data_IF_586857111247
#
_entry.id   IF_586857111247
#
_cell.length_a   1.000
_cell.length_b   1.000
_cell.length_c   1.000
_cell.angle_alpha   90.00
_cell.angle_beta   90.00
_cell.angle_gamma   90.00
#
_symmetry.space_group_name_H-M   'P 1'
#
loop_
_entity.id
_entity.type
_entity.pdbx_description
1 polymer ?
#
# COMPACT_ATOMS: atom_id res chain seq x y z
N UNK A 1 16.69 -30.39 31.21
CA UNK A 1 15.77 -29.86 29.98
C UNK A 1 16.42 -28.43 29.62
N UNK A 2 16.98 -28.72 28.19
CA UNK A 2 17.59 -27.72 27.74
C UNK A 2 16.62 -26.82 26.77
N UNK A 3 16.19 -25.94 27.34
CA UNK A 3 15.03 -24.72 26.62
C UNK A 3 15.60 -24.66 25.52
N UNK A 4 16.51 -24.07 24.41
CA UNK A 4 17.33 -24.27 23.56
C UNK A 4 16.44 -24.65 21.98
N UNK A 5 15.47 -26.00 21.90
CA UNK A 5 14.82 -26.03 20.91
C UNK A 5 13.39 -24.74 20.86
N UNK A 6 13.12 -24.70 22.12
CA UNK A 6 11.89 -23.82 22.26
C UNK A 6 12.06 -22.20 22.16
N UNK A 7 13.23 -21.88 22.50
CA UNK A 7 13.28 -20.48 21.94
C UNK A 7 14.04 -20.70 20.78
N UNK A 8 14.33 -21.40 20.20
CA UNK A 8 14.13 -21.16 18.70
C UNK A 8 12.82 -21.26 17.79
N UNK A 9 11.91 -21.73 18.42
CA UNK A 9 10.57 -21.98 17.92
C UNK A 9 10.14 -20.47 18.07
N UNK A 10 9.97 -20.56 18.93
CA UNK A 10 9.60 -18.41 19.49
C UNK A 10 10.64 -17.53 18.11
N UNK A 11 11.69 -17.72 18.18
CA UNK A 11 12.50 -16.72 17.43
C UNK A 11 11.96 -17.11 15.89
N UNK A 12 11.61 -18.42 15.69
CA UNK A 12 10.88 -18.56 14.33
C UNK A 12 9.77 -17.86 13.80
N UNK A 13 8.72 -17.97 15.09
CA UNK A 13 7.00 -17.34 14.75
C UNK A 13 7.62 -15.53 14.60
N UNK A 14 8.65 -15.09 15.32
CA UNK A 14 8.66 -13.55 15.32
C UNK A 14 8.59 -13.05 14.36
N UNK A 15 10.03 -14.06 13.32
CA UNK A 15 10.35 -13.82 12.14
C UNK A 15 9.74 -14.04 11.01
N UNK A 16 8.79 -15.25 11.18
CA UNK A 16 7.46 -15.53 10.17
C UNK A 16 6.01 -13.99 10.64
N UNK A 17 6.38 -13.37 11.56
CA UNK A 17 5.13 -12.41 11.69
C UNK A 17 5.76 -11.21 11.16
N UNK A 18 7.12 -10.87 11.04
CA UNK A 18 8.05 -9.80 10.64
C UNK A 18 7.70 -9.78 8.88
N UNK A 19 7.94 -11.19 8.58
CA UNK A 19 8.17 -11.42 7.06
C UNK A 19 6.86 -11.52 6.54
N UNK A 20 5.64 -12.09 7.14
CA UNK A 20 4.65 -11.95 6.79
C UNK A 20 4.03 -10.33 6.79
N UNK A 21 3.89 -9.83 7.77
CA UNK A 21 3.94 -8.50 7.64
C UNK A 21 4.28 -7.27 6.53
N UNK A 22 5.56 -7.96 6.20
CA UNK A 22 6.69 -7.00 5.17
C UNK A 22 6.27 -7.49 3.75
N UNK A 23 5.71 -8.86 3.52
CA UNK A 23 5.11 -9.21 2.43
C UNK A 23 4.20 -8.68 1.90
N UNK A 24 3.11 -8.32 2.81
CA UNK A 24 2.15 -7.01 2.31
C UNK A 24 2.15 -6.02 1.79
N UNK A 25 3.15 -5.47 2.12
CA UNK A 25 3.42 -4.47 1.97
C UNK A 25 4.07 -3.88 0.60
N UNK A 26 4.64 -5.21 0.09
CA UNK A 26 4.99 -5.51 -1.18
C UNK A 26 4.21 -6.29 -1.97
N UNK A 27 3.14 -6.90 -1.58
CA UNK A 27 1.63 -7.20 -2.09
C UNK A 27 1.19 -5.98 -2.51
N UNK A 28 0.67 -5.30 -1.80
CA UNK A 28 -0.06 -3.71 -1.95
C UNK A 28 0.43 -3.08 -2.78
N UNK A 29 1.49 -3.19 -2.60
CA UNK A 29 2.68 -2.29 -3.72
C UNK A 29 2.76 -2.27 -5.40
N UNK A 30 2.96 -4.00 -5.36
CA UNK A 30 2.24 -4.38 -6.56
C UNK A 30 0.92 -4.10 -7.27
N UNK A 31 -0.20 -4.69 -6.36
CA UNK A 31 -1.22 -4.23 -6.19
C UNK A 31 -1.73 -2.87 -6.90
N UNK A 32 -0.51 -1.85 -6.56
CA UNK A 32 -0.84 0.10 -6.59
C UNK A 32 -0.69 -0.15 -8.39
N UNK A 33 0.25 -0.98 -8.52
CA UNK A 33 0.96 -0.36 -9.58
C UNK A 33 0.42 -1.25 -11.08
N UNK A 34 -0.24 -2.50 -10.47
CA UNK A 34 -1.37 -3.10 -11.52
C UNK A 34 -2.19 -2.50 -11.73
N UNK A 35 -2.82 -1.72 -11.11
CA UNK A 35 -4.48 -1.13 -10.84
C UNK A 35 -4.47 0.54 -11.53
N UNK A 36 -2.87 0.23 -12.86
CA UNK A 36 -3.09 1.01 -13.54
C UNK A 36 -2.88 0.53 -14.83
N UNK A 37 -1.88 -0.57 -14.42
CA UNK A 37 -1.16 -1.01 -15.87
C UNK A 37 -2.21 -2.26 -16.90
N UNK A 38 -3.10 -2.85 -16.03
CA UNK A 38 -4.26 -3.71 -16.29
C UNK A 38 -5.02 -3.02 -17.40
N UNK A 39 -5.20 -1.40 -17.04
CA UNK A 39 -6.39 -0.36 -17.65
C UNK A 39 -5.73 -0.14 -19.01
N UNK A 40 -4.09 0.00 -19.28
CA UNK A 40 -3.44 0.26 -20.33
C UNK A 40 -3.74 -1.14 -21.18
N UNK A 41 -4.11 -2.56 -20.92
CA UNK A 41 -3.95 -3.55 -21.73
C UNK A 41 -5.09 -3.87 -22.05
N UNK A 42 -6.42 -3.55 -21.46
CA UNK A 42 -7.33 -4.29 -21.65
C UNK A 42 -7.96 -3.08 -22.89
N UNK A 43 -7.11 -2.38 -23.53
CA UNK A 43 -7.34 -1.65 -24.53
C UNK A 43 -7.29 -1.88 -26.13
N UNK A 44 -6.23 -3.38 -25.75
CA UNK A 44 -5.05 -3.87 -26.22
C UNK A 44 -5.76 -5.45 -26.70
N UNK A 45 -6.69 -5.96 -26.39
CA UNK A 45 -7.70 -7.25 -26.37
C UNK A 45 -6.69 -8.30 -25.93
N UNK A 46 -5.96 -8.56 -24.66
CA UNK A 46 -5.47 -9.85 -24.40
C UNK A 46 -5.96 -9.86 -22.74
N UNK A 47 -7.31 -10.98 -22.74
CA UNK A 47 -7.57 -11.43 -21.74
C UNK A 47 -7.38 -13.01 -21.47
N UNK A 48 -7.11 -12.97 -19.87
CA UNK A 48 -7.10 -14.21 -19.40
C UNK A 48 -6.12 -15.69 -18.71
N UNK A 49 -5.46 -15.03 -17.42
CA UNK A 49 -4.46 -15.77 -16.92
C UNK A 49 -4.06 -14.75 -16.00
N UNK A 50 -3.86 -13.62 -15.77
CA UNK A 50 -2.86 -12.51 -14.42
C UNK A 50 -4.05 -12.06 -13.54
N UNK A 51 -5.15 -11.83 -14.42
CA UNK A 51 -6.17 -11.17 -13.52
C UNK A 51 -6.97 -11.24 -12.10
N UNK A 52 -6.36 -12.89 -11.87
CA UNK A 52 -7.02 -13.97 -11.63
C UNK A 52 -5.83 -14.01 -9.86
N UNK A 53 -4.96 -13.82 -10.35
CA UNK A 53 -3.31 -13.91 -9.53
C UNK A 53 -3.34 -12.27 -8.81
N UNK A 54 -3.33 -11.33 -9.36
CA UNK A 54 -3.89 -9.65 -9.13
C UNK A 54 -4.38 -9.63 -7.82
N UNK A 55 -5.88 -10.05 -8.18
CA UNK A 55 -7.04 -9.74 -6.80
C UNK A 55 -6.71 -10.82 -5.71
N UNK A 56 -5.80 -11.90 -6.20
CA UNK A 56 -5.37 -13.30 -4.89
C UNK A 56 -4.63 -12.64 -4.22
N UNK A 57 -3.64 -11.43 -4.94
CA UNK A 57 -2.71 -11.47 -4.01
C UNK A 57 -3.06 -10.22 -2.89
N UNK A 58 -4.08 -8.96 -2.88
CA UNK A 58 -4.94 -8.12 -2.18
C UNK A 58 -5.89 -9.05 -1.41
N UNK A 59 -6.06 -10.43 -1.79
CA UNK A 59 -7.04 -10.84 -1.26
C UNK A 59 -6.60 -11.94 -0.07
N UNK A 60 -5.30 -11.98 -0.32
CA UNK A 60 -4.86 -12.74 0.87
C UNK A 60 -4.48 -11.81 1.97
N UNK A 61 -4.18 -10.49 1.97
CA UNK A 61 -3.63 -9.39 2.95
C UNK A 61 -5.03 -9.53 3.38
N UNK A 62 -6.18 -9.58 2.72
CA UNK A 62 -7.72 -9.15 3.30
C UNK A 62 -7.41 -10.30 5.09
N UNK A 63 -7.42 -11.43 4.27
CA UNK A 63 -7.82 -12.65 4.93
C UNK A 63 -6.72 -13.56 5.86
N UNK A 64 -5.84 -12.48 6.39
CA UNK A 64 -4.65 -12.44 7.16
C UNK A 64 -4.57 -12.20 8.34
N UNK A 65 -5.86 -11.89 8.93
CA UNK A 65 -6.38 -11.33 10.20
C UNK A 65 -5.75 -12.03 11.03
N UNK A 66 -6.20 -13.40 11.11
CA UNK A 66 -6.43 -14.97 12.25
C UNK A 66 -4.22 -15.36 12.11
N UNK A 67 -3.88 -15.25 11.39
CA UNK A 67 -2.52 -15.41 11.36
C UNK A 67 -1.66 -14.38 11.66
N UNK A 68 -2.33 -13.42 11.27
CA UNK A 68 -1.57 -11.72 12.39
C UNK A 68 -1.62 -12.14 13.98
N UNK A 69 -3.18 -12.34 14.61
CA UNK A 69 -3.31 -12.38 15.53
C UNK A 69 -2.42 -13.61 16.29
N UNK A 70 -2.60 -14.74 15.88
CA UNK A 70 -1.73 -15.91 16.34
C UNK A 70 -0.61 -16.14 16.53
N UNK A 71 0.38 -15.11 15.69
CA UNK A 71 1.41 -15.30 15.40
C UNK A 71 2.48 -14.43 16.77
N UNK A 72 1.33 -13.02 16.79
CA UNK A 72 1.54 -12.04 17.80
C UNK A 72 1.01 -12.40 19.39
N UNK A 73 0.43 -13.56 19.04
CA UNK A 73 -0.11 -13.80 20.75
C UNK A 73 1.16 -15.13 20.65
N UNK A 74 1.31 -15.48 19.83
CA UNK A 74 2.87 -16.24 20.05
C UNK A 74 4.08 -15.66 20.68
N UNK A 75 4.28 -14.63 19.69
CA UNK A 75 5.69 -13.81 20.03
C UNK A 75 4.97 -12.75 21.51
N UNK A 76 4.45 -12.86 21.98
CA UNK A 76 3.79 -12.46 23.26
C UNK A 76 4.61 -13.04 24.11
N UNK A 77 4.16 -14.48 24.38
CA UNK A 77 5.39 -15.42 25.35
C UNK A 77 6.62 -15.79 25.10
N UNK A 78 7.03 -15.28 24.22
CA UNK A 78 8.77 -15.37 24.27
C UNK A 78 9.19 -14.98 25.47
N UNK A 79 9.99 -15.99 26.35
CA UNK A 79 10.32 -15.44 27.84
C UNK A 79 11.39 -14.84 27.64
N UNK A 80 12.00 -14.10 28.25
CA UNK A 80 12.94 -12.73 27.98
C UNK A 80 14.24 -13.15 27.70
N UNK A 81 14.19 -12.92 26.56
CA UNK A 81 15.69 -13.82 25.33
C UNK A 81 15.75 -12.76 23.98
N UNK A 82 17.30 -12.15 24.53
CA UNK A 82 17.57 -11.55 22.51
C UNK A 82 17.05 -10.18 22.51
N UNK A 83 16.41 -9.91 21.48
CA UNK A 83 16.01 -8.32 20.90
C UNK A 83 14.69 -7.99 21.38
N UNK A 84 13.83 -9.32 21.97
CA UNK A 84 12.52 -9.63 22.21
C UNK A 84 12.29 -9.10 23.29
N UNK A 85 11.24 -8.59 23.87
CA UNK A 85 10.97 -8.91 25.79
C UNK A 85 9.51 -8.94 25.69
N UNK A 86 8.92 -8.53 26.60
CA UNK A 86 7.33 -8.81 26.87
C UNK A 86 6.49 -7.11 26.98
N UNK A 87 7.82 -6.32 26.91
CA UNK A 87 7.30 -5.29 26.77
C UNK A 87 7.29 -5.12 24.96
N UNK A 88 7.54 -5.65 24.24
CA UNK A 88 7.56 -5.38 22.82
C UNK A 88 6.33 -4.95 22.52
N UNK A 89 6.64 -4.00 21.16
CA UNK A 89 5.25 -3.17 21.06
C UNK A 89 4.25 -4.03 19.81
N UNK A 90 4.22 -5.54 19.93
CA UNK A 90 3.28 -6.01 19.48
C UNK A 90 2.16 -5.87 18.56
N UNK A 91 1.49 -5.03 19.44
CA UNK A 91 0.12 -4.28 19.14
C UNK A 91 0.27 -3.71 18.16
N UNK A 92 1.56 -2.64 17.83
CA UNK A 92 2.00 -1.99 16.90
C UNK A 92 1.95 -2.54 15.29
N UNK A 93 2.47 -3.86 15.20
CA UNK A 93 2.01 -4.70 14.01
C UNK A 93 0.95 -5.54 13.97
N UNK A 94 -0.32 -5.50 14.28
CA UNK A 94 -1.76 -5.90 14.50
C UNK A 94 -2.14 -4.32 14.04
N UNK A 95 -1.88 -3.24 14.43
CA UNK A 95 -2.39 -2.16 13.58
C UNK A 95 -2.14 -1.56 12.51
N UNK A 96 -0.86 -2.26 12.26
CA UNK A 96 0.09 -1.49 11.06
C UNK A 96 -0.88 -2.80 10.09
N UNK A 97 -0.68 -4.35 10.36
CA UNK A 97 -1.45 -5.07 9.84
C UNK A 97 -3.09 -4.82 9.33
N UNK A 98 -3.70 -3.94 10.14
CA UNK A 98 -5.27 -3.41 10.14
C UNK A 98 -5.19 -2.63 8.96
N UNK A 99 -4.57 -1.35 8.80
CA UNK A 99 -4.06 -0.46 8.14
C UNK A 99 -3.80 -1.25 6.66
N UNK A 100 -2.83 -2.17 6.58
CA UNK A 100 -3.43 -2.95 5.32
C UNK A 100 -4.23 -3.30 4.77
N UNK A 101 -4.99 -4.10 6.11
CA UNK A 101 -6.42 -4.82 5.39
C UNK A 101 -7.42 -3.51 4.62
N UNK A 102 -6.89 -2.50 5.31
CA UNK A 102 -8.13 -1.25 5.24
C UNK A 102 -7.79 -0.77 3.77
N UNK A 103 -6.49 -0.98 3.63
CA UNK A 103 -5.45 -0.49 2.26
C UNK A 103 -6.22 -1.14 1.15
N UNK A 104 -6.14 -2.68 1.54
CA UNK A 104 -6.10 -4.09 0.42
C UNK A 104 -7.56 -3.96 0.42
N UNK A 105 -8.78 -3.32 1.07
CA UNK A 105 -9.78 -3.38 0.41
C UNK A 105 -10.19 -2.71 -0.10
N UNK A 106 -9.45 -1.52 0.19
CA UNK A 106 -9.93 -0.01 -0.99
C UNK A 106 -9.97 -0.31 -2.71
N UNK A 107 -8.25 -0.95 -2.35
CA UNK A 107 -7.91 -1.25 -3.87
C UNK A 107 -8.45 -2.56 -4.97
N UNK A 108 -9.27 -3.15 -3.92
CA UNK A 108 -10.12 -4.36 -4.30
C UNK A 108 -11.69 -3.65 -4.54
N UNK A 109 -12.06 -2.47 -3.88
CA UNK A 109 -13.17 -1.77 -4.43
C UNK A 109 -12.93 -0.97 -5.49
N UNK A 110 -12.28 -0.24 -5.29
CA UNK A 110 -11.63 0.44 -6.66
C UNK A 110 -11.81 -0.41 -8.00
N UNK A 111 -10.90 -1.49 -8.08
CA UNK A 111 -10.65 -2.28 -8.88
C UNK A 111 -11.96 -2.73 -9.11
N UNK A 112 -12.95 -3.12 -8.61
CA UNK A 112 -14.25 -3.45 -8.89
C UNK A 112 -15.29 -2.56 -9.63
N UNK A 113 -15.18 -1.22 -9.10
CA UNK A 113 -15.68 -0.06 -10.09
C UNK A 113 -14.99 0.56 -11.33
N UNK A 114 -13.63 -0.06 -11.28
CA UNK A 114 -13.60 0.18 -12.68
C UNK A 114 -13.71 -0.51 -14.00
N UNK A 115 -13.52 -1.97 -13.22
CA UNK A 115 -13.95 -2.97 -14.27
C UNK A 115 -15.43 -2.87 -15.12
N UNK A 116 -16.68 -2.41 -14.64
CA UNK A 116 -17.34 -2.04 -15.19
C UNK A 116 -18.09 -1.67 -16.12
N UNK A 117 -17.22 -0.85 -16.54
CA UNK A 117 -16.59 -0.38 -18.05
C UNK A 117 -15.60 0.88 -18.27
N UNK A 118 -15.09 0.83 -18.76
CA UNK A 118 -13.49 1.94 -18.80
C UNK A 118 -13.54 1.44 -20.25
N UNK A 119 -13.84 2.67 -21.27
CA UNK A 119 -13.24 3.53 -22.11
C UNK A 119 -12.44 4.19 -21.69
N UNK A 120 -10.80 4.07 -22.50
CA UNK A 120 -9.73 4.93 -21.99
C UNK A 120 -9.66 6.40 -21.44
N UNK A 121 -9.10 6.06 -20.01
CA UNK A 121 -9.11 7.48 -19.63
C UNK A 121 -8.12 8.68 -19.99
N UNK A 122 -8.13 10.58 -20.39
CA UNK A 122 -7.45 10.99 -21.09
C UNK A 122 -6.21 10.93 -20.08
N UNK A 123 -5.14 10.94 -21.24
CA UNK A 123 -3.94 10.57 -21.15
C UNK A 123 -2.83 11.54 -20.00
N UNK A 124 -3.36 13.36 -20.12
CA UNK A 124 -2.95 13.98 -18.62
C UNK A 124 -3.12 13.20 -17.06
N UNK A 125 -4.76 12.80 -16.75
CA UNK A 125 -5.38 12.13 -16.19
C UNK A 125 -4.31 10.23 -15.52
N UNK A 126 -4.01 9.75 -16.56
CA UNK A 126 -3.26 8.88 -16.52
C UNK A 126 -1.90 8.83 -16.14
N UNK A 127 -1.22 10.22 -17.11
CA UNK A 127 0.12 10.30 -16.37
C UNK A 127 0.27 10.64 -14.78
N UNK A 128 -0.80 11.35 -14.21
CA UNK A 128 -1.20 11.96 -13.23
C UNK A 128 -1.18 10.24 -11.88
N UNK A 129 -1.67 9.90 -12.15
CA UNK A 129 -2.28 8.13 -10.94
C UNK A 129 -1.08 7.75 -11.33
N UNK A 130 -0.59 7.63 -12.93
CA UNK A 130 0.70 6.42 -12.88
C UNK A 130 2.04 7.49 -11.93
N UNK A 131 2.51 8.59 -11.66
CA UNK A 131 3.46 9.09 -11.04
C UNK A 131 3.05 8.60 -9.54
N UNK A 132 1.37 8.76 -9.08
CA UNK A 132 1.29 8.93 -7.79
C UNK A 132 1.37 7.15 -7.60
N UNK A 133 0.67 6.09 -8.24
CA UNK A 133 0.98 5.06 -8.17
C UNK A 133 2.45 4.45 -7.46
N UNK A 134 3.45 5.04 -8.57
CA UNK A 134 4.99 4.76 -8.50
C UNK A 134 5.56 5.13 -6.81
N UNK A 135 4.99 6.51 -6.90
CA UNK A 135 5.32 7.01 -5.52
C UNK A 135 4.71 6.14 -4.43
N UNK A 136 3.47 5.82 -3.97
CA UNK A 136 2.85 5.28 -3.66
C UNK A 136 3.56 3.76 -3.13
N UNK A 137 3.37 2.72 -4.60
CA UNK A 137 4.79 1.73 -4.71
C UNK A 137 6.03 1.51 -4.08
N UNK A 138 6.51 2.59 -4.15
CA UNK A 138 7.90 2.91 -3.65
C UNK A 138 8.20 3.14 -2.20
N UNK A 139 7.29 3.92 -1.53
CA UNK A 139 7.00 4.07 -0.40
C UNK A 139 6.48 2.92 0.51
N UNK A 140 5.56 2.18 -0.12
CA UNK A 140 5.31 0.89 0.65
C UNK A 140 6.56 -0.38 0.63
N UNK A 141 7.20 -0.48 -0.32
CA UNK A 141 8.40 -1.50 -0.70
C UNK A 141 9.17 -0.70 0.45
N UNK A 142 9.69 0.33 0.66
CA UNK A 142 10.75 0.99 1.76
C UNK A 142 10.12 0.48 3.48
N UNK A 143 8.99 0.95 3.47
CA UNK A 143 8.25 0.46 4.75
C UNK A 143 8.19 -0.79 4.88
N UNK A 144 7.87 -1.96 4.33
CA UNK A 144 8.03 -3.34 4.52
C UNK A 144 9.62 -3.61 4.73
N UNK A 145 10.27 -3.21 3.70
CA UNK A 145 11.69 -3.27 4.41
C UNK A 145 12.31 -2.66 5.39
N UNK A 146 11.67 -1.50 6.35
CA UNK A 146 11.78 -1.01 7.28
C UNK A 146 11.95 -1.88 8.65
N UNK A 147 10.31 -2.46 8.11
CA UNK A 147 9.97 -3.95 9.34
C UNK A 147 10.50 -5.20 8.99
N UNK A 148 11.11 -5.31 7.86
CA UNK A 148 11.73 -7.05 7.75
C UNK A 148 13.35 -6.75 7.95
N UNK A 149 13.99 -5.53 8.13
CA UNK A 149 15.14 -5.25 8.70
C UNK A 149 14.85 -4.88 9.75
N UNK A 150 14.14 -4.47 10.85
CA UNK A 150 14.01 -3.13 11.79
C UNK A 150 14.94 -2.39 11.93
N UNK A 151 14.55 -1.46 10.42
CA UNK A 151 15.39 -0.57 10.37
C UNK A 151 14.44 0.81 10.37
N UNK A 152 14.74 2.03 10.67
CA UNK A 152 14.28 3.14 10.76
C UNK A 152 14.26 3.64 9.00
N UNK A 153 12.57 3.60 8.61
CA UNK A 153 12.72 4.63 7.18
C UNK A 153 13.37 5.68 6.80
N UNK A 154 14.64 6.16 6.32
CA UNK A 154 15.17 6.86 6.73
C UNK A 154 14.95 8.32 5.56
N UNK A 155 14.03 8.03 4.68
CA UNK A 155 13.48 8.82 3.71
C UNK A 155 11.69 9.83 4.32
N UNK A 156 11.55 9.50 5.43
CA UNK A 156 10.26 9.42 5.83
C UNK A 156 9.25 10.99 5.71
N UNK A 157 10.85 12.06 5.86
CA UNK A 157 10.25 13.50 5.99
C UNK A 157 10.19 13.66 4.59
N UNK A 158 11.25 13.53 3.58
CA UNK A 158 10.72 13.61 1.84
C UNK A 158 9.60 12.54 1.00
N UNK A 159 9.39 11.75 1.78
CA UNK A 159 8.15 10.63 1.14
C UNK A 159 7.24 11.59 1.73
N UNK A 160 6.92 12.69 2.49
CA UNK A 160 5.93 13.02 3.69
C UNK A 160 5.62 14.34 2.87
N UNK A 161 6.56 14.98 2.06
CA UNK A 161 6.67 16.26 1.44
C UNK A 161 6.01 15.74 -0.05
N UNK A 162 6.50 14.81 -0.44
CA UNK A 162 6.11 14.11 -2.06
C UNK A 162 4.56 13.66 -2.07
N UNK A 163 4.28 13.16 -0.79
CA UNK A 163 2.67 12.95 -0.41
C UNK A 163 1.56 13.96 -0.83
N UNK A 164 2.48 14.84 0.22
CA UNK A 164 1.84 16.56 0.09
C UNK A 164 1.62 17.16 -1.05
N UNK A 165 3.00 17.25 -1.82
CA UNK A 165 2.59 17.69 -3.47
C UNK A 165 1.87 16.75 -4.27
N UNK A 166 1.84 15.20 -4.20
CA UNK A 166 1.25 14.46 -5.23
C UNK A 166 -0.23 14.65 -5.03
N UNK A 167 -0.63 14.83 -3.55
CA UNK A 167 -2.17 15.11 -3.02
C UNK A 167 -2.69 16.24 -3.60
N UNK A 168 -1.60 17.49 -3.18
CA UNK A 168 -2.26 18.69 -3.90
C UNK A 168 -2.03 18.69 -4.83
N UNK A 169 -1.94 18.21 -5.87
CA UNK A 169 -1.70 17.97 -7.73
C UNK A 169 -3.26 16.87 -7.76
N UNK A 170 -3.16 15.86 -7.14
CA UNK A 170 -4.62 15.21 -7.42
C UNK A 170 -5.65 16.34 -7.22
N UNK A 171 -5.89 16.78 -5.68
CA UNK A 171 -6.81 17.75 -5.38
C UNK A 171 -7.37 18.90 -6.29
N UNK A 172 -6.38 19.35 -6.90
CA UNK A 172 -6.58 20.83 -7.85
C UNK A 172 -7.21 20.39 -9.50
N UNK A 173 -6.69 18.99 -9.78
CA UNK A 173 -7.01 17.93 -11.20
C UNK A 173 -8.31 17.88 -10.63
N UNK A 174 -8.63 17.31 -9.79
CA UNK A 174 -10.51 16.98 -9.42
C UNK A 174 -11.29 17.92 -9.44
N UNK A 175 -10.58 19.61 -8.48
CA UNK A 175 -11.67 21.12 -8.71
C UNK A 175 -11.50 20.76 -10.15
N UNK A 176 -10.70 21.09 -10.96
CA UNK A 176 -10.89 21.26 -12.16
C UNK A 176 -11.62 20.96 -13.25
N UNK A 177 -11.69 19.81 -13.11
CA UNK A 177 -12.79 18.31 -13.69
C UNK A 177 -14.17 18.11 -13.18
N UNK A 178 -14.12 18.92 -12.17
CA UNK A 178 -15.75 19.09 -11.42
C UNK A 178 -16.61 20.52 -11.69
N UNK A 179 -15.34 21.46 -12.17
CA UNK A 179 -16.04 22.46 -12.84
C UNK A 179 -16.05 22.76 -14.33
N UNK A 180 -15.72 21.66 -14.67
CA UNK A 180 -15.67 21.58 -16.36
C UNK A 180 -16.88 20.93 -16.84
N UNK A 181 -17.55 20.23 -15.91
CA UNK A 181 -18.92 19.18 -16.35
C UNK A 181 -19.90 20.20 -15.85
N UNK A 182 -19.87 21.28 -15.55
CA UNK A 182 -21.34 22.24 -15.27
C UNK A 182 -21.14 23.29 -16.39
N UNK A 183 -20.03 23.72 -17.11
CA UNK A 183 -20.26 24.27 -18.02
C UNK A 183 -20.27 23.86 -19.74
N UNK A 184 -20.82 22.73 -19.90
CA UNK A 184 -20.65 21.76 -21.19
C UNK A 184 -22.07 21.20 -20.81
N UNK A 185 -23.26 21.48 -21.19
CA UNK A 185 -24.62 21.56 -21.41
C UNK A 185 -24.52 22.39 -22.85
N UNK A 186 -23.81 21.91 -23.58
CA UNK A 186 -24.29 22.73 -25.06
C UNK A 186 -23.16 21.79 -26.27
N UNK A 187 -23.74 21.35 -27.07
CA UNK A 187 -23.61 19.80 -27.57
C UNK A 187 -22.16 20.05 -28.48
N UNK A 188 -21.53 18.88 -28.55
CA UNK A 188 -20.49 18.50 -28.88
C UNK A 188 -20.55 16.90 -29.26
N UNK A 189 -20.84 15.76 -29.96
CA UNK A 189 -21.18 14.76 -30.49
C UNK A 189 -19.76 14.66 -30.99
N UNK A 190 -18.67 14.12 -30.47
CA UNK A 190 -17.53 13.64 -31.34
C UNK A 190 -17.05 12.10 -30.82
N UNK A 191 -17.12 11.73 -31.81
CA UNK A 191 -16.90 9.67 -32.01
C UNK A 191 -15.64 9.40 -31.82
N UNK A 192 -15.01 9.81 -30.43
CA UNK A 192 -14.23 8.86 -30.00
C UNK A 192 -14.68 8.19 -28.32
N UNK A 193 -13.75 6.99 -28.31
CA UNK A 193 -14.01 6.55 -26.81
C UNK A 193 -13.45 7.74 -25.84
N UNK A 194 -14.50 8.43 -25.15
CA UNK A 194 -14.15 8.71 -23.59
C UNK A 194 -14.74 8.06 -22.85
N UNK A 195 -13.93 8.36 -21.87
CA UNK A 195 -14.15 7.62 -20.59
C UNK A 195 -15.42 8.87 -19.90
N UNK A 196 -16.08 8.04 -19.25
CA UNK A 196 -17.21 8.89 -18.51
C UNK A 196 -16.80 9.58 -17.76
N UNK A 197 -16.74 10.64 -17.47
CA UNK A 197 -16.13 11.70 -16.06
C UNK A 197 -16.30 11.34 -14.80
N UNK A 198 -17.50 10.56 -14.31
CA UNK A 198 -17.33 9.82 -13.21
C UNK A 198 -16.61 9.07 -13.18
N UNK A 199 -15.78 8.09 -14.24
CA UNK A 199 -15.06 7.38 -13.42
C UNK A 199 -14.03 7.49 -13.28
N UNK A 200 -13.37 8.93 -14.36
CA UNK A 200 -12.08 9.23 -14.03
C UNK A 200 -11.99 10.18 -12.72
N UNK A 201 -13.17 10.65 -12.27
CA UNK A 201 -13.13 11.31 -10.95
C UNK A 201 -12.96 10.25 -10.08
N UNK A 202 -13.87 8.87 -9.86
CA UNK A 202 -13.86 8.13 -8.69
C UNK A 202 -12.30 7.84 -8.90
N UNK A 203 -11.56 7.31 -9.83
CA UNK A 203 -10.19 7.00 -9.74
C UNK A 203 -8.77 7.80 -9.15
N UNK A 204 -9.42 9.14 -9.73
CA UNK A 204 -8.75 10.42 -8.84
C UNK A 204 -9.16 10.29 -7.22
N UNK A 205 -10.54 10.17 -6.79
CA UNK A 205 -10.53 10.18 -5.63
C UNK A 205 -9.82 8.87 -4.73
N UNK A 206 -10.58 7.87 -5.48
CA UNK A 206 -9.84 6.12 -5.20
C UNK A 206 -8.36 6.40 -4.39
N UNK A 207 -7.08 7.30 -5.51
CA UNK A 207 -5.71 7.55 -5.00
C UNK A 207 -5.36 8.80 -4.16
N UNK A 208 -6.52 9.32 -4.15
CA UNK A 208 -6.10 10.00 -3.28
C UNK A 208 -6.36 9.91 -1.79
N UNK A 209 -7.44 8.91 -1.49
CA UNK A 209 -7.95 7.83 -0.21
C UNK A 209 -6.58 6.81 -0.10
N UNK A 210 -6.21 6.33 -0.99
CA UNK A 210 -4.88 5.56 -1.15
C UNK A 210 -3.89 6.51 -0.62
N UNK A 211 -3.05 7.82 -1.09
CA UNK A 211 -2.19 8.16 -0.97
C UNK A 211 -2.92 8.81 1.13
N UNK A 212 -3.83 9.08 1.10
CA UNK A 212 -4.14 9.33 2.81
C UNK A 212 -3.59 8.22 3.76
N UNK A 213 -4.40 6.83 3.64
CA UNK A 213 -3.57 6.07 4.21
C UNK A 213 -2.43 5.39 3.93
N UNK A 214 -1.74 5.37 3.17
CA UNK A 214 -0.38 5.15 3.48
C UNK A 214 0.68 6.22 3.81
N UNK A 215 0.00 7.65 3.85
CA UNK A 215 0.64 7.71 5.16
C UNK A 215 0.53 7.71 6.26
N UNK A 216 -0.65 7.26 6.82
CA UNK A 216 -0.71 6.92 8.11
C UNK A 216 -0.20 5.71 8.48
N UNK A 217 0.20 4.79 7.36
CA UNK A 217 1.14 3.79 7.54
C UNK A 217 2.32 4.35 7.97
N UNK A 218 2.74 5.21 6.80
CA UNK A 218 3.77 6.00 7.21
C UNK A 218 4.39 6.84 8.62
N UNK A 219 3.54 6.87 9.46
CA UNK A 219 3.17 7.57 10.30
C UNK A 219 3.63 6.20 11.62
N UNK A 220 2.83 5.42 11.66
CA UNK A 220 2.40 4.08 12.07
C UNK A 220 4.04 2.85 12.33
N UNK A 221 4.44 2.99 10.61
CA UNK A 221 5.86 2.41 10.74
C UNK A 221 6.85 3.26 11.81
N UNK A 222 6.70 4.62 11.93
CA UNK A 222 7.62 5.55 12.75
C UNK A 222 7.40 4.84 14.11
N UNK A 223 6.40 5.38 14.63
CA UNK A 223 5.67 5.32 15.73
C UNK A 223 6.30 3.61 16.37
N UNK A 224 6.41 2.71 15.23
CA UNK A 224 6.75 0.94 15.66
C UNK A 224 8.15 1.46 15.88
N UNK A 225 8.87 1.94 14.88
CA UNK A 225 10.39 1.82 15.12
C UNK A 225 11.29 2.81 15.73
N UNK A 226 10.54 3.31 16.95
CA UNK A 226 10.92 4.32 18.05
C UNK A 226 10.66 3.33 18.91
N UNK A 227 9.65 2.79 19.51
CA UNK A 227 8.74 2.07 20.05
C UNK A 227 9.71 0.73 20.16
N UNK A 228 9.93 -0.23 18.71
CA UNK A 228 10.60 -1.29 18.87
C UNK A 228 12.47 -1.06 18.82
N UNK A 229 12.75 0.47 18.98
CA UNK A 229 14.51 0.18 18.95
C UNK A 229 14.96 0.29 17.63
N UNK A 230 14.24 0.06 16.46
CA UNK A 230 15.11 0.15 14.96
C UNK A 230 15.96 0.90 14.79
N UNK A 231 17.21 0.75 14.52
CA UNK A 231 18.43 1.01 14.57
C UNK A 231 18.32 1.61 12.97
N UNK A 232 19.10 2.50 13.00
CA UNK A 232 19.20 3.56 11.95
C UNK A 232 20.82 2.78 11.07
N UNK A 233 20.38 2.61 9.81
CA UNK A 233 21.23 2.25 8.82
C UNK A 233 22.85 3.47 8.77
N UNK A 234 23.88 2.46 9.91
CA UNK A 234 24.71 3.43 9.85
C UNK A 234 25.25 3.76 8.10
N UNK A 235 25.47 5.45 8.35
CA UNK A 235 25.85 6.00 6.95
C UNK A 235 27.28 4.78 6.77
N UNK A 236 27.01 4.48 5.54
CA UNK A 236 27.83 4.12 4.58
C UNK A 236 29.29 4.53 4.84
N UNK A 237 30.29 3.77 5.54
CA UNK A 237 31.23 4.53 5.41
C UNK A 237 31.73 4.01 3.68
N UNK A 238 32.31 5.39 3.14
CA UNK A 238 32.49 5.17 1.62
C UNK A 238 34.22 4.74 1.45
N UNK A 239 33.66 3.34 1.15
CA UNK A 239 35.29 2.88 0.93
C UNK A 239 35.18 2.58 -0.90
#
# INVERSE_FOLDING_TARGET
MTWKPAITAFQDEILSLLRSVASQFDCIAQSIEDFLDDHIVQANGKKGTDEARKLSTCFSVLTSKSTHESLANFARWEPWHGRFGFQYPWNKYLEIARLLQELAANIITAEGFMKTKLEVCHTSTKELCKGASSLLAGAMRELGGSILHMKQFQQQDIAGEAFQEMRAELSAYIQVHSSATTINHSGAVDNGMKCSAGHSMFLLISMVEILDRVQDLVIGVKELGVSAGFVDPMPHEKS
#
